data_IF_367262907083
#
_entry.id   IF_367262907083
#
_cell.length_a   1.000
_cell.length_b   1.000
_cell.length_c   1.000
_cell.angle_alpha   90.00
_cell.angle_beta   90.00
_cell.angle_gamma   90.00
#
_symmetry.space_group_name_H-M   'P 1'
#
loop_
_entity.id
_entity.type
_entity.pdbx_description
1 polymer ?
#
# COMPACT_ATOMS: atom_id res chain seq x y z
N UNK A 1 -7.40 1.21 -19.36
CA UNK A 1 -6.54 1.32 -17.84
C UNK A 1 -7.78 -0.21 -17.66
N UNK A 2 -6.75 -1.38 -17.28
CA UNK A 2 -7.74 -2.43 -16.39
C UNK A 2 -7.92 -2.28 -15.48
N UNK A 3 -8.81 -2.97 -15.00
CA UNK A 3 -9.41 -2.27 -13.32
C UNK A 3 -9.13 -4.07 -12.99
N UNK A 4 -8.15 -4.70 -12.26
CA UNK A 4 -8.45 -5.90 -11.48
C UNK A 4 -9.53 -6.01 -10.53
N UNK A 5 -10.71 -5.28 -11.12
CA UNK A 5 -12.10 -5.19 -9.84
C UNK A 5 -11.44 -5.04 -8.60
N UNK A 6 -10.38 -3.79 -8.24
CA UNK A 6 -10.35 -2.72 -7.66
C UNK A 6 -10.98 -2.01 -7.85
N UNK A 7 -11.31 -0.96 -5.91
CA UNK A 7 -12.05 0.33 -6.15
C UNK A 7 -10.94 1.28 -5.56
N UNK A 8 -11.39 2.37 -6.56
CA UNK A 8 -10.01 3.24 -6.20
C UNK A 8 -11.23 4.64 -5.75
N UNK A 9 -10.66 4.29 -4.34
CA UNK A 9 -11.46 5.37 -3.21
C UNK A 9 -10.90 6.36 -3.62
N UNK A 10 -11.76 7.80 -3.07
CA UNK A 10 -11.72 9.21 -2.81
C UNK A 10 -11.41 9.81 -1.65
N UNK A 11 -10.69 11.39 -2.04
CA UNK A 11 -9.95 11.31 -0.96
C UNK A 11 -10.34 11.01 0.79
N UNK A 12 -11.85 11.37 0.56
CA UNK A 12 -13.11 11.22 1.82
C UNK A 12 -13.48 10.04 2.47
N UNK A 13 -13.17 9.28 1.75
CA UNK A 13 -13.48 7.39 1.56
C UNK A 13 -11.72 6.94 2.33
N UNK A 14 -10.84 7.05 2.28
CA UNK A 14 -9.48 6.56 2.64
C UNK A 14 -8.98 6.19 3.68
N UNK A 15 -9.56 6.13 4.98
CA UNK A 15 -10.18 5.54 6.04
C UNK A 15 -10.62 4.06 5.72
N UNK A 16 -11.09 4.01 4.46
CA UNK A 16 -11.69 3.05 3.95
C UNK A 16 -10.78 1.92 3.24
N UNK A 17 -9.04 2.00 2.84
CA UNK A 17 -8.31 1.35 2.56
C UNK A 17 -8.02 -0.21 2.80
N UNK A 18 -8.13 -0.77 1.60
CA UNK A 18 -7.45 -1.81 2.15
C UNK A 18 -5.51 -2.35 2.15
N UNK A 19 -5.86 -1.41 0.47
CA UNK A 19 -4.72 -1.22 0.23
C UNK A 19 -3.99 0.06 0.20
N UNK A 20 -2.85 0.76 -0.02
CA UNK A 20 -2.30 1.66 -0.62
C UNK A 20 -0.96 1.55 -1.51
N UNK A 21 -0.99 2.61 -2.66
CA UNK A 21 0.06 2.53 -3.75
C UNK A 21 0.87 3.67 -3.78
N UNK A 22 1.97 3.36 -3.51
CA UNK A 22 3.38 4.54 -3.39
C UNK A 22 3.94 4.45 -4.79
N UNK A 23 4.36 5.49 -4.98
CA UNK A 23 5.48 5.62 -6.41
C UNK A 23 7.21 5.49 -5.53
N UNK A 24 6.75 4.69 -4.34
CA UNK A 24 8.10 5.07 -3.67
C UNK A 24 8.65 3.20 -2.69
N UNK A 25 9.26 3.02 -3.04
CA UNK A 25 9.74 2.03 -1.97
C UNK A 25 9.64 1.58 -0.09
N UNK A 26 10.25 3.13 -0.10
CA UNK A 26 10.13 4.27 1.42
C UNK A 26 9.35 5.38 1.55
N UNK A 27 8.70 5.06 2.46
CA UNK A 27 8.06 6.32 2.65
C UNK A 27 8.34 6.72 3.98
N UNK A 28 9.61 8.38 3.63
CA UNK A 28 9.76 9.25 4.75
C UNK A 28 9.09 9.71 5.74
N UNK A 29 9.25 9.75 7.17
CA UNK A 29 8.74 10.30 8.76
C UNK A 29 8.34 11.74 8.16
N UNK A 30 8.72 12.70 7.38
CA UNK A 30 7.99 13.77 7.01
C UNK A 30 6.86 13.99 6.42
N UNK A 31 6.32 12.92 5.77
CA UNK A 31 5.02 13.01 5.07
C UNK A 31 3.98 11.64 5.63
N UNK A 32 4.46 11.08 7.13
CA UNK A 32 3.34 10.03 7.82
C UNK A 32 2.21 11.24 8.24
N UNK A 33 1.99 12.32 8.14
CA UNK A 33 1.18 13.03 8.69
C UNK A 33 -0.01 13.04 7.41
N UNK A 34 0.12 12.76 6.26
CA UNK A 34 -0.96 12.86 5.16
C UNK A 34 -1.31 11.30 5.19
N UNK A 35 -0.75 10.30 5.83
CA UNK A 35 -1.38 9.10 5.65
C UNK A 35 -2.27 9.01 6.99
N UNK A 36 -2.41 9.55 8.25
CA UNK A 36 -2.71 9.79 9.31
C UNK A 36 -4.41 9.02 9.68
N UNK A 37 -4.97 9.72 8.00
CA UNK A 37 -6.33 9.07 8.39
C UNK A 37 -6.53 7.29 7.63
N UNK A 38 -5.21 6.94 6.93
CA UNK A 38 -5.00 5.19 6.56
C UNK A 38 -5.70 4.76 8.10
N UNK A 39 -6.26 3.57 7.93
CA UNK A 39 -6.21 2.53 8.40
C UNK A 39 -5.04 1.79 9.19
N UNK A 40 -4.11 2.05 10.10
CA UNK A 40 -2.67 1.32 10.20
C UNK A 40 -2.70 -0.55 9.88
N UNK A 41 -4.25 -0.55 9.51
CA UNK A 41 -4.30 -2.58 8.99
C UNK A 41 -4.22 -2.47 7.45
N UNK A 42 -4.22 -1.50 6.97
CA UNK A 42 -3.95 -0.99 5.17
C UNK A 42 -2.24 -1.78 4.84
N UNK A 43 -2.74 -2.43 3.91
CA UNK A 43 -1.35 -2.84 3.01
C UNK A 43 -0.30 -1.83 2.65
N UNK A 44 0.62 -1.24 2.52
CA UNK A 44 0.97 -0.13 1.79
C UNK A 44 1.92 -0.67 0.71
N UNK A 45 2.32 -0.89 -0.99
CA UNK A 45 2.94 -1.04 -1.39
C UNK A 45 3.24 -0.37 -2.40
N UNK A 46 4.50 -0.51 -3.28
CA UNK A 46 4.54 0.34 -4.43
C UNK A 46 3.90 -0.58 -5.98
N UNK A 47 3.94 0.51 -6.55
CA UNK A 47 3.11 0.87 -8.23
C UNK A 47 3.52 -0.64 -8.72
N UNK A 48 4.63 -1.05 -8.85
CA UNK A 48 5.09 -2.23 -9.80
C UNK A 48 4.00 -3.72 -8.86
N UNK A 49 3.60 -3.53 -7.67
CA UNK A 49 2.74 -4.44 -7.61
C UNK A 49 1.71 -4.66 -8.28
N UNK A 50 0.96 -3.43 -8.61
CA UNK A 50 -0.50 -3.19 -9.84
C UNK A 50 -0.27 -4.21 -11.05
N UNK A 51 0.98 -3.09 -11.55
CA UNK A 51 1.64 -3.55 -12.93
C UNK A 51 1.62 -5.25 -12.86
N UNK A 52 2.60 -5.53 -11.98
CA UNK A 52 2.78 -7.11 -12.13
C UNK A 52 1.27 -7.91 -11.99
N UNK A 53 0.61 -7.10 -11.01
CA UNK A 53 -0.70 -7.83 -10.93
C UNK A 53 -2.13 -7.72 -11.84
N UNK A 54 -1.60 -6.75 -12.56
CA UNK A 54 -2.10 -6.50 -14.50
C UNK A 54 -1.92 -7.19 -15.36
N UNK A 55 -0.41 -7.64 -15.29
CA UNK A 55 0.52 -7.84 -16.73
C UNK A 55 0.36 -9.76 -16.63
N UNK A 56 0.03 -10.25 -15.30
CA UNK A 56 -0.43 -11.33 -15.27
C UNK A 56 -1.62 -11.55 -14.90
N UNK A 57 -2.69 -11.10 -14.57
CA UNK A 57 -3.82 -10.90 -14.82
C UNK A 57 -4.44 -11.61 -13.01
N UNK A 58 -3.73 -11.33 -12.32
CA UNK A 58 -3.71 -12.58 -11.12
C UNK A 58 -2.84 -11.17 -9.70
N UNK A 59 -4.05 -11.13 -8.72
CA UNK A 59 -2.99 -10.61 -7.03
C UNK A 59 -1.86 -11.26 -6.90
N UNK A 60 -0.41 -10.39 -7.48
CA UNK A 60 0.64 -10.99 -6.64
C UNK A 60 0.77 -10.88 -5.19
N UNK A 61 1.79 -11.77 -4.93
CA UNK A 61 1.97 -11.55 -3.34
C UNK A 61 2.18 -10.27 -2.88
N UNK A 62 1.74 -9.82 -1.61
CA UNK A 62 2.47 -8.25 -1.63
C UNK A 62 4.18 -8.05 -0.43
N UNK A 63 4.31 -9.10 -0.46
CA UNK A 63 5.60 -8.96 0.69
C UNK A 63 7.08 -8.44 0.21
N UNK A 64 6.87 -8.79 -1.79
CA UNK A 64 8.15 -8.67 -2.78
C UNK A 64 7.97 -6.69 -2.99
N UNK A 65 6.79 -5.87 -2.50
CA UNK A 65 5.94 -5.03 -2.74
C UNK A 65 5.85 -3.69 -1.64
N UNK A 66 5.94 -4.61 -0.36
CA UNK A 66 5.78 -3.89 0.60
C UNK A 66 6.95 -2.79 0.36
N UNK A 67 6.27 -1.56 0.90
CA UNK A 67 7.06 -0.14 1.19
C UNK A 67 7.49 0.34 2.84
N UNK A 68 8.89 0.31 2.75
CA UNK A 68 9.47 0.23 4.46
C UNK A 68 8.70 1.85 4.95
N UNK A 69 7.98 1.39 6.07
CA UNK A 69 7.51 2.65 6.52
C UNK A 69 8.51 3.30 8.08
N UNK A 70 8.37 4.42 7.90
CA UNK A 70 9.19 4.58 9.31
C UNK A 70 8.27 4.50 10.45
N UNK A 71 9.43 3.77 11.61
CA UNK A 71 9.10 2.77 12.84
C UNK A 71 7.97 3.55 13.18
N UNK A 72 7.65 4.37 13.33
CA UNK A 72 6.85 5.72 14.14
C UNK A 72 5.03 5.23 13.02
N UNK A 73 5.26 5.01 11.98
CA UNK A 73 3.95 5.16 10.94
C UNK A 73 3.14 3.57 11.81
N UNK A 74 4.03 2.25 11.52
CA UNK A 74 2.62 0.88 11.91
C UNK A 74 3.05 0.78 13.05
N UNK A 75 1.95 -0.08 13.32
CA UNK A 75 1.15 -0.78 14.51
C UNK A 75 1.48 -2.52 13.85
N UNK A 76 1.62 -2.25 12.41
CA UNK A 76 1.26 -3.89 11.91
C UNK A 76 2.74 -5.08 12.03
N UNK A 77 2.27 -6.43 12.00
CA UNK A 77 3.33 -7.00 11.40
C UNK A 77 3.79 -7.04 10.30
N UNK A 78 4.82 -5.65 10.45
CA UNK A 78 5.57 -5.88 8.64
C UNK A 78 6.51 -6.59 8.27
N UNK A 79 6.54 -8.03 9.40
CA UNK A 79 6.81 -8.97 8.89
C UNK A 79 6.75 -9.79 7.86
N UNK A 80 7.03 -9.73 6.68
CA UNK A 80 7.35 -10.26 5.79
C UNK A 80 9.12 -11.01 6.53
N UNK A 81 8.88 -11.45 7.44
CA UNK A 81 9.69 -12.37 7.35
C UNK A 81 10.02 -13.57 6.62
N UNK A 82 10.96 -13.31 5.84
CA UNK A 82 11.14 -14.55 4.79
C UNK A 82 11.50 -15.50 6.08
#
# INVERSE_FOLDING_TARGET
MIRLGAIVLKDSDRHKSTHVIHDRKEIPSTILKDFHDIPKSARHVNSSWVEESAASSEMKDICPYAVTLAADYCNCPCSCTH
#
